data_IF_898475259000
#
_entry.id   IF_898475259000
#
_cell.length_a   1.000
_cell.length_b   1.000
_cell.length_c   1.000
_cell.angle_alpha   90.00
_cell.angle_beta   90.00
_cell.angle_gamma   90.00
#
_symmetry.space_group_name_H-M   'P 1'
#
loop_
_entity.id
_entity.type
_entity.pdbx_description
1 polymer ?
#
# COMPACT_ATOMS: atom_id res chain seq x y z
N UNK A 1 16.46 40.02 9.67
CA UNK A 1 15.21 39.45 10.25
C UNK A 1 14.78 38.31 9.57
N UNK A 2 14.33 37.44 10.52
CA UNK A 2 14.39 36.01 10.23
C UNK A 2 12.78 36.26 9.83
N UNK A 3 12.14 35.95 8.57
CA UNK A 3 10.94 35.79 7.68
C UNK A 3 10.80 34.04 8.27
N UNK A 4 9.22 34.80 9.13
CA UNK A 4 8.69 33.59 9.38
C UNK A 4 8.26 32.42 8.85
N UNK A 5 8.64 31.49 9.15
CA UNK A 5 8.74 30.28 8.06
C UNK A 5 6.76 30.52 8.70
N UNK A 6 6.01 30.77 7.38
CA UNK A 6 4.74 30.40 7.15
C UNK A 6 4.70 28.81 7.06
N UNK A 7 3.84 28.17 8.50
CA UNK A 7 3.45 26.88 8.61
C UNK A 7 2.50 27.05 7.93
N UNK A 8 2.33 25.34 7.72
CA UNK A 8 0.76 25.03 7.07
C UNK A 8 0.07 24.23 8.16
N UNK A 9 -1.19 24.33 8.91
CA UNK A 9 -1.90 24.02 9.99
C UNK A 9 -2.23 22.24 9.74
N UNK A 10 -2.43 21.64 10.89
CA UNK A 10 -2.99 20.70 10.94
C UNK A 10 -4.17 20.64 10.00
N UNK A 11 -4.91 21.18 10.58
CA UNK A 11 -6.53 21.89 9.85
C UNK A 11 -6.19 21.81 8.44
N UNK A 12 -5.41 22.87 7.68
CA UNK A 12 -5.46 22.60 6.40
C UNK A 12 -5.07 21.38 5.18
N UNK A 13 -4.27 20.52 6.51
CA UNK A 13 -3.99 19.46 5.68
C UNK A 13 -4.74 18.17 5.84
N UNK A 14 -5.61 18.20 6.63
CA UNK A 14 -6.63 17.35 6.97
C UNK A 14 -7.71 17.98 6.12
N UNK A 15 -7.87 18.82 5.64
CA UNK A 15 -9.11 18.96 4.25
C UNK A 15 -7.96 19.34 3.31
N UNK A 16 -7.02 18.61 2.77
CA UNK A 16 -6.79 19.00 1.37
C UNK A 16 -6.99 17.94 0.91
N UNK A 17 -7.42 18.63 -0.80
CA UNK A 17 -7.51 17.78 -1.48
C UNK A 17 -6.60 16.74 -2.00
N UNK A 18 -5.43 17.12 -2.18
CA UNK A 18 -3.98 15.76 -2.08
C UNK A 18 -4.17 14.52 -1.18
N UNK A 19 -4.45 14.85 -0.38
CA UNK A 19 -4.67 13.84 0.64
C UNK A 19 -5.90 12.52 0.76
N UNK A 20 -6.92 13.97 0.86
CA UNK A 20 -8.07 12.95 0.16
C UNK A 20 -8.13 12.05 -0.84
N UNK A 21 -7.76 12.77 -2.12
CA UNK A 21 -7.91 11.77 -3.15
C UNK A 21 -6.92 10.94 -3.64
N UNK A 22 -5.59 10.93 -2.86
CA UNK A 22 -4.86 9.65 -3.31
C UNK A 22 -5.37 8.64 -2.09
N UNK A 23 -5.69 8.74 -0.76
CA UNK A 23 -6.28 7.78 0.21
C UNK A 23 -7.28 7.10 -0.37
N UNK A 24 -8.31 7.79 -1.08
CA UNK A 24 -9.40 7.55 -1.83
C UNK A 24 -9.39 6.79 -3.28
N UNK A 25 -8.29 7.32 -3.80
CA UNK A 25 -7.70 6.25 -4.89
C UNK A 25 -7.21 5.06 -3.83
N UNK A 26 -6.50 5.33 -3.34
CA UNK A 26 -6.21 3.87 -2.58
C UNK A 26 -6.98 2.31 -1.39
N UNK A 27 -7.87 3.56 -1.14
CA UNK A 27 -9.14 2.97 -0.04
C UNK A 27 -10.40 2.15 -1.30
N UNK A 28 -10.23 2.50 -2.48
CA UNK A 28 -11.44 2.06 -3.39
C UNK A 28 -11.10 0.65 -4.05
N UNK A 29 -11.71 0.18 -3.99
CA UNK A 29 -11.29 -1.28 -5.27
C UNK A 29 -11.95 -0.96 -6.77
N UNK A 30 -10.53 -0.72 -7.45
CA UNK A 30 -10.90 -0.58 -9.15
C UNK A 30 -10.53 -1.76 -9.79
N UNK A 31 -11.30 -2.18 -11.33
CA UNK A 31 -10.86 -3.05 -11.91
C UNK A 31 -9.90 -3.96 -11.45
N UNK A 32 -8.53 -3.82 -11.80
CA UNK A 32 -7.21 -4.70 -11.29
C UNK A 32 -6.98 -4.28 -10.18
N UNK A 33 -7.32 -3.27 -9.49
CA UNK A 33 -6.48 -2.63 -7.77
C UNK A 33 -7.43 -3.05 -7.08
N UNK A 34 -7.38 -4.00 -6.15
CA UNK A 34 -8.12 -4.11 -4.58
C UNK A 34 -7.37 -3.12 -3.78
N UNK A 35 -7.93 -2.45 -2.98
CA UNK A 35 -7.33 -1.82 -1.88
C UNK A 35 -6.65 -2.79 -0.65
N UNK A 36 -5.42 -2.21 -0.99
CA UNK A 36 -4.22 -2.82 -0.47
C UNK A 36 -4.46 -2.72 0.96
N UNK A 37 -5.13 -1.65 1.93
CA UNK A 37 -5.37 -1.15 3.60
C UNK A 37 -6.64 -1.79 3.86
N UNK A 38 -6.76 -2.81 5.27
CA UNK A 38 -8.23 -3.46 5.62
C UNK A 38 -8.96 -2.42 6.00
N UNK A 39 -10.32 -2.23 6.28
CA UNK A 39 -11.18 -1.80 6.81
C UNK A 39 -10.82 -0.61 7.84
N UNK A 40 -10.74 -2.21 9.23
CA UNK A 40 -10.37 -1.30 10.36
C UNK A 40 -8.99 -0.59 10.62
N UNK A 41 -8.28 -0.36 9.72
CA UNK A 41 -7.11 0.53 10.38
C UNK A 41 -7.58 2.02 9.30
N UNK A 42 -8.59 1.82 8.65
CA UNK A 42 -8.38 3.41 7.46
C UNK A 42 -8.50 4.40 8.32
N UNK A 43 -9.04 4.45 9.27
CA UNK A 43 -9.67 5.29 9.79
C UNK A 43 -8.04 6.06 10.87
N UNK A 44 -7.44 5.15 11.47
CA UNK A 44 -6.20 5.30 11.98
C UNK A 44 -5.20 5.94 10.66
N UNK A 45 -5.47 5.06 10.23
CA UNK A 45 -4.29 5.47 8.68
C UNK A 45 -4.19 7.11 8.29
N UNK A 46 -5.55 7.76 7.74
CA UNK A 46 -5.67 8.80 7.79
C UNK A 46 -5.31 9.86 8.43
N UNK A 47 -5.63 9.47 10.02
CA UNK A 47 -4.82 10.61 10.69
C UNK A 47 -3.64 10.64 10.80
N UNK A 48 -3.25 9.46 10.83
CA UNK A 48 -1.38 9.23 11.14
C UNK A 48 -0.90 9.67 9.92
N UNK A 49 -1.54 9.67 8.74
CA UNK A 49 -1.04 9.92 7.16
C UNK A 49 -1.12 11.66 7.49
N UNK A 50 -2.19 12.01 7.97
CA UNK A 50 -1.87 13.60 8.34
C UNK A 50 -1.28 14.26 8.89
N UNK A 51 -0.94 13.89 10.16
CA UNK A 51 0.22 14.08 10.74
C UNK A 51 1.42 13.69 10.42
N UNK A 52 1.41 12.73 9.88
CA UNK A 52 3.20 12.99 8.97
C UNK A 52 3.34 13.20 7.93
N UNK A 53 2.35 13.91 7.46
CA UNK A 53 2.40 14.81 6.10
C UNK A 53 2.45 16.30 6.26
N UNK A 54 1.78 16.45 7.25
CA UNK A 54 1.95 17.60 7.61
C UNK A 54 3.41 18.07 8.39
N UNK A 55 3.95 17.14 8.95
CA UNK A 55 5.14 17.12 9.45
C UNK A 55 6.43 17.48 8.23
N UNK A 56 5.92 16.16 7.36
CA UNK A 56 7.00 16.74 6.18
C UNK A 56 6.72 17.79 5.07
N UNK A 57 5.50 18.85 5.41
CA UNK A 57 5.28 19.73 4.36
C UNK A 57 6.08 20.99 5.22
N UNK A 58 5.97 20.84 6.54
CA UNK A 58 6.61 21.98 7.33
C UNK A 58 7.89 21.81 7.75
N UNK A 59 8.62 20.53 7.28
CA UNK A 59 9.92 20.32 7.26
C UNK A 59 10.79 20.65 5.95
N UNK A 60 10.13 20.92 4.94
CA UNK A 60 10.54 21.60 3.67
C UNK A 60 11.67 22.93 3.70
N UNK A 61 12.27 22.94 2.98
CA UNK A 61 13.07 24.11 3.21
C UNK A 61 12.81 24.81 2.57
N UNK A 62 12.79 26.14 2.39
CA UNK A 62 11.98 26.94 1.92
C UNK A 62 12.37 27.15 -0.02
N UNK A 63 13.54 26.94 -0.27
CA UNK A 63 13.90 26.72 -1.81
C UNK A 63 13.34 25.03 -2.33
N UNK A 64 13.55 24.39 -1.29
CA UNK A 64 12.29 23.04 -1.95
C UNK A 64 10.97 23.10 -2.06
N UNK A 65 10.25 24.09 -1.24
CA UNK A 65 8.80 24.27 -1.78
C UNK A 65 8.26 24.93 -2.83
N UNK A 66 9.21 25.21 -4.05
CA UNK A 66 9.14 26.18 -5.15
C UNK A 66 8.95 25.12 -5.85
N UNK A 67 9.37 23.94 -5.72
CA UNK A 67 9.98 22.96 -7.05
C UNK A 67 9.32 21.51 -5.90
N UNK A 68 8.18 22.00 -5.29
CA UNK A 68 7.36 20.57 -5.19
C UNK A 68 6.59 20.67 -5.75
N UNK A 69 6.26 19.96 -6.90
CA UNK A 69 4.76 19.79 -7.24
C UNK A 69 3.66 18.92 -7.10
N UNK A 70 2.79 18.86 -7.56
CA UNK A 70 1.53 18.17 -6.98
C UNK A 70 1.82 16.57 -7.22
N UNK A 71 2.82 15.91 -8.34
CA UNK A 71 3.33 14.41 -8.73
C UNK A 71 4.14 14.44 -7.38
N UNK A 72 4.99 15.07 -6.77
CA UNK A 72 6.13 15.13 -5.49
C UNK A 72 4.79 14.78 -4.66
N UNK A 73 4.16 15.69 -4.19
CA UNK A 73 3.25 15.68 -3.24
C UNK A 73 2.10 13.93 -3.08
N UNK A 74 1.63 13.89 -4.38
CA UNK A 74 1.20 12.45 -4.57
C UNK A 74 1.81 11.54 -4.06
N UNK A 75 3.26 11.08 -4.55
CA UNK A 75 4.20 9.92 -4.26
C UNK A 75 4.45 10.13 -2.71
N UNK A 76 4.65 10.95 -2.10
CA UNK A 76 5.02 11.65 -0.68
C UNK A 76 4.28 10.72 0.24
N UNK A 77 2.72 11.29 -0.68
CA UNK A 77 1.19 10.92 0.47
C UNK A 77 1.53 9.59 0.50
N UNK A 78 1.72 8.81 -0.65
CA UNK A 78 1.48 7.25 -1.02
C UNK A 78 2.50 6.68 -0.28
N UNK A 79 3.91 6.84 -0.26
CA UNK A 79 5.04 6.32 0.82
C UNK A 79 4.23 6.73 2.02
N UNK A 80 3.91 7.49 2.73
CA UNK A 80 3.05 7.93 3.96
C UNK A 80 2.56 6.83 4.30
N UNK A 81 1.25 6.80 3.39
CA UNK A 81 0.04 6.09 3.79
C UNK A 81 0.49 4.29 3.63
N UNK A 82 1.67 3.97 2.74
CA UNK A 82 2.31 2.65 2.91
C UNK A 82 2.94 2.57 4.35
N UNK A 83 3.47 3.30 4.53
CA UNK A 83 4.45 3.17 5.59
C UNK A 83 3.52 3.16 6.46
N UNK A 84 2.65 4.22 7.23
CA UNK A 84 1.51 3.79 8.03
C UNK A 84 0.83 2.59 8.11
N UNK A 85 0.37 2.18 7.25
CA UNK A 85 -0.52 1.32 7.02
C UNK A 85 0.37 0.00 7.85
N UNK A 86 1.65 -0.56 7.41
CA UNK A 86 2.66 -1.58 8.11
C UNK A 86 2.86 -0.82 9.13
N UNK A 87 2.69 0.10 10.32
CA UNK A 87 2.83 0.08 11.37
C UNK A 87 1.62 -0.57 11.88
N UNK A 88 0.45 -0.29 11.27
CA UNK A 88 -0.88 -0.60 12.04
C UNK A 88 -1.18 -2.02 11.79
N UNK A 89 -0.74 -2.77 10.91
CA UNK A 89 -1.17 -4.09 10.70
C UNK A 89 -0.12 -5.10 11.15
N UNK A 90 -0.92 -6.06 12.79
CA UNK A 90 0.40 -7.15 12.79
C UNK A 90 0.05 -8.25 12.14
N UNK A 91 -1.05 -9.18 11.03
CA UNK A 91 -1.65 -9.87 10.63
C UNK A 91 -0.28 -10.16 9.23
N UNK A 92 0.52 -11.16 9.50
CA UNK A 92 1.25 -11.56 8.36
C UNK A 92 1.01 -11.02 6.76
N UNK A 93 -0.56 -11.90 6.99
CA UNK A 93 -1.46 -11.93 5.03
C UNK A 93 -1.69 -10.50 4.94
N UNK A 94 -2.21 -9.56 6.15
CA UNK A 94 -2.35 -7.97 5.91
C UNK A 94 -0.86 -7.36 4.90
N UNK A 95 0.37 -7.90 6.11
CA UNK A 95 1.74 -7.02 5.66
C UNK A 95 2.39 -7.81 4.34
N UNK A 96 1.75 -8.92 3.80
CA UNK A 96 2.24 -9.26 2.25
C UNK A 96 1.27 -8.53 1.35
N UNK A 97 -0.19 -8.31 1.73
CA UNK A 97 -1.26 -7.45 0.99
C UNK A 97 -0.55 -6.00 1.02
N UNK A 98 -0.16 -5.40 1.76
CA UNK A 98 0.39 -4.07 1.81
C UNK A 98 1.95 -3.77 0.94
N UNK A 99 2.65 -4.62 1.31
CA UNK A 99 3.78 -4.65 0.93
C UNK A 99 3.83 -4.92 -0.96
N UNK A 100 3.28 -5.72 -0.88
CA UNK A 100 2.91 -6.13 -2.55
C UNK A 100 1.35 -6.34 -2.51
N UNK A 101 1.00 -4.53 -2.86
CA UNK A 101 -0.45 -4.69 -3.48
C UNK A 101 -0.92 -5.15 -4.80
N UNK A 102 -0.26 -5.77 -5.44
CA UNK A 102 -0.27 -6.14 -7.09
C UNK A 102 0.00 -7.48 -7.23
N UNK A 103 -0.14 -8.17 -6.01
CA UNK A 103 0.49 -9.39 -6.23
C UNK A 103 -1.25 -9.98 -5.84
N UNK A 104 -1.42 -11.71 -5.94
CA UNK A 104 -2.54 -12.10 -6.58
C UNK A 104 -2.35 -12.27 -5.05
N UNK A 105 -3.54 -12.55 -4.26
CA UNK A 105 -4.06 -12.50 -2.88
C UNK A 105 -5.32 -13.84 -2.35
N UNK A 106 -5.40 -14.50 -1.39
CA UNK A 106 -6.29 -15.43 -1.20
C UNK A 106 -7.83 -15.01 -1.47
N UNK A 107 -7.93 -15.89 -2.25
CA UNK A 107 -9.31 -15.40 -2.73
C UNK A 107 -9.42 -15.32 -4.58
N UNK A 108 -8.18 -15.14 -4.86
CA UNK A 108 -8.01 -14.62 -6.03
C UNK A 108 -7.63 -15.40 -7.26
N UNK A 109 -8.55 -15.62 -8.53
CA UNK A 109 -8.61 -16.33 -9.23
C UNK A 109 -7.41 -16.65 -9.75
N UNK A 110 -6.39 -17.86 -9.94
CA UNK A 110 -5.12 -18.36 -10.66
C UNK A 110 -5.21 -19.85 -11.57
N UNK A 111 -4.49 -19.61 -12.84
CA UNK A 111 -4.67 -20.91 -13.70
C UNK A 111 -3.12 -21.63 -13.59
N UNK A 112 -3.04 -22.61 -13.10
CA UNK A 112 -2.08 -23.76 -13.16
C UNK A 112 -1.28 -23.72 -14.60
N UNK A 113 -0.16 -24.59 -14.53
CA UNK A 113 0.60 -24.36 -15.80
C UNK A 113 -0.03 -25.43 -16.98
N UNK A 114 -1.16 -26.47 -16.45
CA UNK A 114 -1.51 -27.45 -17.39
C UNK A 114 -3.35 -26.53 -17.58
N UNK A 115 -3.42 -25.25 -17.79
CA UNK A 115 -4.90 -23.97 -17.20
C UNK A 115 -6.24 -24.47 -16.56
N UNK A 116 -5.55 -25.10 -15.57
CA UNK A 116 -6.68 -25.47 -14.74
C UNK A 116 -7.00 -24.50 -13.90
N UNK A 117 -8.70 -23.80 -13.63
CA UNK A 117 -9.14 -22.70 -12.89
C UNK A 117 -8.54 -22.95 -11.57
N UNK A 118 -7.98 -22.53 -11.02
CA UNK A 118 -7.89 -22.68 -9.16
C UNK A 118 -8.40 -21.10 -8.59
N UNK A 119 -8.05 -20.90 -7.21
CA UNK A 119 -7.95 -19.91 -6.16
C UNK A 119 -7.07 -19.70 -5.41
N UNK A 120 -6.11 -19.10 -4.82
CA UNK A 120 -5.51 -18.71 -4.23
C UNK A 120 -5.90 -19.00 -2.77
N UNK A 121 -5.34 -19.59 -2.10
CA UNK A 121 -5.41 -20.09 -0.59
C UNK A 121 -4.73 -19.46 0.69
N UNK A 122 -3.14 -19.24 0.09
CA UNK A 122 -2.44 -19.14 0.96
C UNK A 122 -1.15 -18.35 0.00
N UNK A 123 -0.60 -17.39 1.34
CA UNK A 123 1.23 -17.07 0.76
C UNK A 123 1.73 -17.07 1.82
N UNK A 124 2.95 -16.96 1.53
CA UNK A 124 3.99 -16.92 2.70
C UNK A 124 5.32 -16.43 1.48
N UNK A 125 6.04 -14.94 2.37
CA UNK A 125 7.43 -15.11 1.33
C UNK A 125 8.63 -16.21 2.09
N UNK A 126 9.54 -16.26 1.18
CA UNK A 126 11.12 -17.35 1.26
C UNK A 126 11.50 -16.39 0.83
N UNK A 127 12.88 -16.52 1.50
CA UNK A 127 14.42 -15.75 1.31
C UNK A 127 15.07 -16.29 1.00
N UNK A 128 16.04 -16.74 -0.34
CA UNK A 128 16.65 -17.41 -0.81
C UNK A 128 17.70 -16.28 -1.29
N UNK A 129 19.28 -16.21 -0.23
CA UNK A 129 20.38 -16.08 -0.65
C UNK A 129 19.79 -14.21 -0.47
N UNK A 130 20.11 -13.71 -1.73
CA UNK A 130 19.68 -12.41 -1.92
C UNK A 130 18.35 -11.89 -2.42
N UNK A 131 17.40 -13.12 -2.73
CA UNK A 131 16.56 -13.18 -3.50
C UNK A 131 14.94 -13.55 -2.58
N UNK A 132 14.26 -12.57 -2.85
CA UNK A 132 12.87 -13.28 -1.89
C UNK A 132 11.97 -13.38 -3.24
N UNK A 133 10.68 -14.25 -2.81
CA UNK A 133 10.09 -14.81 -3.35
C UNK A 133 8.24 -14.49 -2.52
N UNK A 134 7.60 -14.62 -3.32
CA UNK A 134 6.19 -14.91 -2.29
C UNK A 134 5.90 -16.34 -3.13
N UNK A 135 5.76 -17.06 -2.33
CA UNK A 135 5.30 -18.70 -2.82
C UNK A 135 3.38 -18.31 -2.46
N UNK A 136 3.13 -18.51 -3.80
CA UNK A 136 1.49 -18.80 -3.53
C UNK A 136 0.99 -20.36 -3.45
N UNK A 137 0.16 -20.85 -2.57
CA UNK A 137 -0.71 -22.22 -2.51
C UNK A 137 -1.97 -21.53 -3.07
N UNK A 138 -2.73 -22.88 -4.12
CA UNK A 138 -3.80 -22.41 -4.90
C UNK A 138 -4.57 -23.99 -4.96
N UNK A 139 -5.85 -23.91 -5.03
CA UNK A 139 -6.48 -25.08 -4.87
C UNK A 139 -7.56 -25.35 -6.49
N UNK A 140 -7.28 -26.01 -6.91
CA UNK A 140 -7.95 -26.27 -8.56
C UNK A 140 -9.70 -26.35 -8.12
N UNK A 141 -10.12 -25.42 -8.74
CA UNK A 141 -11.46 -25.36 -8.92
C UNK A 141 -12.28 -26.60 -8.26
N UNK A 142 -12.08 -27.75 -9.65
CA UNK A 142 -13.16 -28.85 -10.16
C UNK A 142 -12.45 -30.03 -9.39
N UNK A 143 -11.20 -30.16 -9.51
CA UNK A 143 -10.67 -31.28 -8.13
C UNK A 143 -10.35 -31.34 -7.06
N UNK A 144 -10.22 -30.05 -6.98
CA UNK A 144 -9.76 -29.66 -5.25
C UNK A 144 -8.13 -29.81 -4.93
N UNK A 145 -7.42 -30.35 -5.77
CA UNK A 145 -6.26 -30.67 -5.87
C UNK A 145 -5.77 -29.51 -5.38
N UNK A 146 -4.31 -29.44 -4.68
CA UNK A 146 -3.45 -28.38 -4.42
C UNK A 146 -2.19 -28.51 -4.95
N UNK A 147 -1.51 -27.13 -5.52
CA UNK A 147 -0.36 -26.66 -5.96
C UNK A 147 0.45 -25.60 -5.52
N UNK A 148 1.55 -25.64 -5.81
CA UNK A 148 2.16 -23.89 -5.64
C UNK A 148 2.84 -23.34 -6.67
N UNK A 149 3.07 -22.14 -6.47
CA UNK A 149 3.55 -21.77 -7.48
C UNK A 149 4.90 -20.37 -7.07
N UNK A 150 5.81 -19.59 -7.28
CA UNK A 150 6.42 -18.83 -6.91
C UNK A 150 6.62 -17.42 -7.83
N UNK A 151 6.76 -16.31 -7.03
CA UNK A 151 7.02 -15.16 -8.03
C UNK A 151 8.03 -14.57 -7.18
N UNK A 152 9.56 -14.07 -7.71
CA UNK A 152 10.52 -13.30 -7.31
C UNK A 152 9.39 -11.94 -7.18
N UNK A 153 9.80 -11.38 -6.06
CA UNK A 153 10.02 -10.24 -5.20
C UNK A 153 10.78 -9.47 -5.82
N UNK A 154 10.43 -7.78 -6.11
CA UNK A 154 11.61 -6.94 -6.60
C UNK A 154 12.44 -6.26 -4.71
#
# INVERSE_FOLDING_TARGET
MTEAKEQVSLEAVRESPALHETIEFWFKDQDHLRSPFPPGIRKELTEQAALRFHKWVNLLDPKAKGEVDNEVVGEKIEEIIFTCAMELVTDPEQRITIGFPFMPRPGDPIRSADGAASTVIARRIEKEDKDAFLMVLARETDSGKEWSTRFELP
#
